data_IF_916962893509
#
_entry.id   IF_916962893509
#
_cell.length_a   1.000
_cell.length_b   1.000
_cell.length_c   1.000
_cell.angle_alpha   90.00
_cell.angle_beta   90.00
_cell.angle_gamma   90.00
#
_symmetry.space_group_name_H-M   'P 1'
#
loop_
_entity.id
_entity.type
_entity.pdbx_description
1 polymer ?
#
# COMPACT_ATOMS: atom_id res chain seq x y z
N UNK A 1 -3.32 -25.55 78.74
CA UNK A 1 -3.99 -24.31 78.41
C UNK A 1 -2.72 -23.76 77.90
N UNK A 2 -1.83 -23.04 79.19
CA UNK A 2 -0.55 -22.28 78.66
C UNK A 2 0.44 -22.61 77.55
N UNK A 3 0.21 -24.06 77.11
CA UNK A 3 1.62 -24.35 76.03
C UNK A 3 0.79 -24.34 74.84
N UNK A 4 -0.31 -24.31 74.56
CA UNK A 4 -0.80 -24.23 73.58
C UNK A 4 -1.12 -22.92 72.73
N UNK A 5 -1.39 -21.53 73.69
CA UNK A 5 -1.69 -20.36 73.42
C UNK A 5 0.06 -19.59 73.13
N UNK A 6 0.99 -20.17 73.53
CA UNK A 6 2.58 -19.79 73.78
C UNK A 6 2.89 -20.71 72.48
N UNK A 7 2.47 -21.74 71.58
CA UNK A 7 2.61 -21.84 70.34
C UNK A 7 1.79 -21.55 69.65
N UNK A 8 0.16 -21.39 69.52
CA UNK A 8 -0.54 -20.08 68.55
C UNK A 8 0.18 -18.87 68.65
N UNK A 9 0.89 -18.29 69.30
CA UNK A 9 1.44 -17.43 69.82
C UNK A 9 2.70 -17.47 68.49
N UNK A 10 3.50 -18.21 68.78
CA UNK A 10 4.61 -18.33 68.15
C UNK A 10 4.30 -18.80 66.84
N UNK A 11 3.45 -19.46 66.37
CA UNK A 11 2.68 -19.74 64.79
C UNK A 11 2.38 -18.48 64.23
N UNK A 12 1.86 -17.63 64.57
CA UNK A 12 1.31 -16.23 64.22
C UNK A 12 2.79 -15.69 63.99
N UNK A 13 3.65 -15.51 64.64
CA UNK A 13 4.85 -14.64 64.73
C UNK A 13 5.96 -15.05 63.30
N UNK A 14 5.67 -16.54 63.36
CA UNK A 14 6.24 -17.07 62.16
C UNK A 14 5.55 -16.86 60.72
N UNK A 15 4.45 -16.37 60.54
CA UNK A 15 3.57 -16.34 59.95
C UNK A 15 3.39 -15.16 59.23
N UNK A 16 3.79 -14.14 60.52
CA UNK A 16 3.65 -12.88 60.37
C UNK A 16 5.53 -12.60 59.42
N UNK A 17 6.37 -12.96 59.69
CA UNK A 17 7.91 -13.11 59.14
C UNK A 17 7.64 -13.07 57.83
N UNK A 18 6.85 -14.36 57.41
CA UNK A 18 6.70 -14.96 55.96
C UNK A 18 6.01 -13.87 55.23
N UNK A 19 5.22 -13.32 55.83
CA UNK A 19 4.60 -12.05 55.25
C UNK A 19 5.03 -10.96 54.90
N UNK A 20 6.33 -10.56 56.11
CA UNK A 20 6.93 -9.72 55.88
C UNK A 20 7.87 -9.43 54.45
N UNK A 21 8.45 -11.13 55.10
CA UNK A 21 9.56 -11.51 53.63
C UNK A 21 8.96 -11.36 52.45
N UNK A 22 7.69 -11.76 52.16
CA UNK A 22 7.19 -12.02 50.82
C UNK A 22 6.43 -10.52 50.35
N UNK A 23 6.20 -9.67 51.25
CA UNK A 23 6.17 -7.88 50.77
C UNK A 23 7.14 -7.64 50.51
N UNK A 24 8.30 -7.40 51.42
CA UNK A 24 9.93 -7.19 50.90
C UNK A 24 10.17 -7.62 49.27
N UNK A 25 9.85 -8.84 49.59
CA UNK A 25 10.33 -9.63 47.83
C UNK A 25 9.29 -8.82 46.79
N UNK A 26 7.72 -8.77 47.24
CA UNK A 26 6.85 -8.23 46.16
C UNK A 26 7.80 -6.99 45.98
N UNK A 27 8.24 -5.40 46.58
CA UNK A 27 8.32 -4.45 46.87
C UNK A 27 9.97 -4.43 45.79
N UNK A 28 10.20 -5.48 46.56
CA UNK A 28 11.82 -5.58 45.28
C UNK A 28 11.21 -5.76 43.75
N UNK A 29 10.65 -6.36 43.88
CA UNK A 29 10.20 -6.76 42.29
C UNK A 29 9.52 -5.40 41.70
N UNK A 30 8.71 -4.88 42.39
CA UNK A 30 7.92 -3.59 41.30
C UNK A 30 8.72 -2.59 41.42
N UNK A 31 9.88 -2.90 42.13
CA UNK A 31 11.34 -1.31 41.93
C UNK A 31 11.92 -2.06 40.91
N UNK A 32 12.25 -3.25 40.84
CA UNK A 32 13.25 -3.75 39.64
C UNK A 32 12.22 -3.65 38.00
N UNK A 33 10.94 -3.80 38.40
CA UNK A 33 10.17 -3.88 37.19
C UNK A 33 10.25 -2.07 36.83
N UNK A 34 9.94 -1.45 37.82
CA UNK A 34 9.83 0.59 37.78
C UNK A 34 11.14 1.10 37.28
N UNK A 35 12.67 0.61 36.93
CA UNK A 35 13.52 1.24 37.31
C UNK A 35 14.21 0.12 35.98
N UNK A 36 14.58 -0.68 36.00
CA UNK A 36 15.03 -1.71 34.99
C UNK A 36 14.57 -2.07 33.53
N UNK A 37 13.24 -1.94 34.00
CA UNK A 37 12.28 -1.92 32.49
C UNK A 37 12.74 -1.23 32.11
N UNK A 38 12.71 -0.08 30.76
CA UNK A 38 12.45 1.58 30.10
C UNK A 38 12.43 1.01 28.79
N UNK A 39 11.35 1.90 28.27
CA UNK A 39 11.86 1.87 26.66
C UNK A 39 12.97 2.40 26.27
N UNK A 40 13.52 2.41 25.88
CA UNK A 40 14.83 3.27 25.00
C UNK A 40 15.21 3.27 23.97
N UNK A 41 15.26 1.77 23.14
CA UNK A 41 15.41 1.64 21.81
C UNK A 41 13.95 0.81 21.71
N UNK A 42 13.33 1.35 20.54
CA UNK A 42 12.70 0.05 19.09
C UNK A 42 13.31 -0.73 18.24
N UNK A 43 13.08 -1.43 17.92
CA UNK A 43 13.73 -2.22 16.65
C UNK A 43 12.66 -2.58 15.96
N UNK A 44 12.16 -2.10 14.73
CA UNK A 44 10.86 -2.41 13.69
C UNK A 44 11.32 -2.94 12.92
N UNK A 45 11.16 -4.59 12.27
CA UNK A 45 11.31 -5.52 11.34
C UNK A 45 10.13 -5.86 10.51
N UNK A 46 10.17 -5.99 9.26
CA UNK A 46 9.46 -6.70 8.22
C UNK A 46 8.02 -5.44 7.79
N UNK A 47 8.90 -3.81 8.08
CA UNK A 47 8.12 -3.10 7.90
C UNK A 47 8.03 -2.62 6.11
N UNK A 48 7.39 -2.85 5.20
CA UNK A 48 8.15 -1.95 3.97
C UNK A 48 6.90 -1.05 3.87
N UNK A 49 5.66 -0.96 4.08
CA UNK A 49 4.58 -0.49 3.98
C UNK A 49 4.15 1.04 4.52
N UNK A 50 4.97 0.46 6.01
CA UNK A 50 4.76 1.58 7.08
C UNK A 50 6.40 1.83 7.72
N UNK A 51 6.17 3.14 7.88
CA UNK A 51 7.35 3.39 8.72
C UNK A 51 7.58 3.14 9.59
N UNK A 52 9.25 2.71 10.56
CA UNK A 52 9.11 1.92 11.34
C UNK A 52 8.59 3.16 13.05
N UNK A 53 8.45 4.31 12.70
CA UNK A 53 7.82 5.22 13.55
C UNK A 53 6.13 5.02 13.82
N UNK A 54 5.91 5.07 12.30
CA UNK A 54 4.19 4.50 12.48
C UNK A 54 4.21 3.41 13.18
N UNK A 55 5.03 2.27 12.97
CA UNK A 55 4.39 1.22 13.74
C UNK A 55 4.69 1.06 15.43
N UNK A 56 6.22 1.93 16.06
CA UNK A 56 6.29 2.52 17.15
C UNK A 56 5.12 3.10 17.35
N UNK A 57 4.90 4.20 17.18
CA UNK A 57 3.35 4.68 17.51
C UNK A 57 2.35 3.87 17.63
N UNK A 58 1.68 2.74 16.81
CA UNK A 58 0.59 1.96 16.86
C UNK A 58 0.76 1.19 18.37
N UNK A 59 2.09 0.76 18.38
CA UNK A 59 2.31 -0.08 19.69
C UNK A 59 2.61 0.42 21.16
N UNK A 60 3.50 1.62 20.58
CA UNK A 60 3.65 2.46 22.14
C UNK A 60 2.50 3.31 22.24
N UNK A 61 1.40 3.10 22.56
CA UNK A 61 -0.04 3.91 22.12
C UNK A 61 -0.01 4.57 23.30
N UNK A 62 0.01 4.31 24.37
CA UNK A 62 -0.74 4.68 26.31
C UNK A 62 -0.03 4.89 27.13
N UNK A 63 -0.34 5.30 28.09
CA UNK A 63 0.51 6.17 29.03
C UNK A 63 1.19 4.72 29.95
N UNK A 64 1.64 3.50 29.97
CA UNK A 64 2.45 2.69 30.34
C UNK A 64 3.13 1.64 29.34
N UNK A 65 3.25 2.40 28.23
CA UNK A 65 3.90 2.09 27.26
C UNK A 65 5.89 2.48 27.32
N UNK A 66 6.13 3.60 28.44
CA UNK A 66 7.71 3.59 29.05
C UNK A 66 8.06 2.41 29.36
N UNK A 67 7.19 1.35 29.80
CA UNK A 67 7.92 0.18 30.68
C UNK A 67 8.07 -0.97 29.51
N UNK A 68 9.12 -1.46 29.24
CA UNK A 68 8.94 -2.49 28.20
C UNK A 68 8.34 -3.57 28.20
N UNK A 69 8.51 -4.14 30.13
CA UNK A 69 7.54 -5.73 30.48
C UNK A 69 6.33 -5.07 30.06
N UNK A 70 5.89 -4.44 30.34
CA UNK A 70 4.49 -3.97 30.18
C UNK A 70 3.95 -3.92 28.96
N UNK A 71 4.75 -3.29 27.65
CA UNK A 71 4.43 -3.53 26.55
C UNK A 71 4.50 -5.17 25.86
N UNK A 72 5.85 -6.18 26.10
CA UNK A 72 5.39 -7.13 26.44
C UNK A 72 4.69 -8.43 26.15
N UNK A 73 4.00 -7.61 27.92
CA UNK A 73 3.16 -8.39 28.28
C UNK A 73 1.54 -8.12 28.01
N UNK A 74 1.50 -6.85 27.56
CA UNK A 74 0.58 -6.62 27.14
C UNK A 74 0.13 -7.49 25.80
N UNK A 75 0.97 -6.98 24.80
CA UNK A 75 1.24 -7.92 23.51
C UNK A 75 0.90 -9.01 23.52
N UNK A 76 1.88 -9.85 24.50
CA UNK A 76 1.30 -11.53 24.83
C UNK A 76 0.23 -11.93 25.26
N UNK A 77 -0.71 -11.16 25.47
CA UNK A 77 -2.32 -11.55 25.55
C UNK A 77 -3.51 -10.38 24.83
N UNK A 78 -3.42 -9.40 24.06
CA UNK A 78 -3.93 -8.66 23.88
C UNK A 78 -3.51 -8.41 22.53
N UNK A 79 -4.07 -8.68 21.55
CA UNK A 79 -3.44 -8.26 19.83
C UNK A 79 -3.40 -6.68 19.25
N UNK A 80 -2.70 -6.15 18.45
CA UNK A 80 -2.57 -4.40 18.56
C UNK A 80 -3.72 -4.63 17.63
N UNK A 81 -4.73 -5.09 17.22
CA UNK A 81 -5.64 -4.77 16.61
C UNK A 81 -5.75 -4.87 15.07
N UNK A 82 -6.85 -4.41 14.22
CA UNK A 82 -6.96 -4.39 12.47
C UNK A 82 -5.71 -3.37 12.10
N UNK A 83 -4.80 -3.28 11.57
CA UNK A 83 -3.97 -2.77 10.84
C UNK A 83 -3.86 -2.61 9.49
N UNK A 84 -4.22 -1.60 8.54
CA UNK A 84 -4.29 -2.42 6.85
C UNK A 84 -3.30 -2.63 6.44
N UNK A 85 -3.35 -3.98 5.78
CA UNK A 85 -2.41 -4.27 5.11
C UNK A 85 -1.23 -5.02 6.23
N UNK A 86 -1.40 -5.28 7.25
CA UNK A 86 -0.77 -5.92 8.36
C UNK A 86 -1.33 -7.46 8.72
N UNK A 87 -1.12 -8.42 9.08
CA UNK A 87 -1.38 -9.14 9.18
C UNK A 87 -1.18 -9.55 10.66
N UNK A 88 -0.51 -9.60 11.54
CA UNK A 88 0.20 -9.44 12.63
C UNK A 88 1.10 -8.72 13.03
N UNK A 89 1.20 -8.14 13.78
CA UNK A 89 2.82 -7.73 14.58
C UNK A 89 3.02 -8.62 15.96
N UNK A 90 4.15 -9.21 16.24
CA UNK A 90 4.79 -9.82 17.33
C UNK A 90 5.59 -9.03 17.74
N UNK A 91 5.26 -8.57 19.60
CA UNK A 91 6.07 -7.77 20.31
C UNK A 91 6.77 -8.46 21.12
N UNK A 92 8.55 -8.26 20.92
CA UNK A 92 9.43 -9.18 22.36
C UNK A 92 10.11 -8.21 23.02
N UNK A 93 10.74 -8.70 23.96
CA UNK A 93 12.01 -7.75 24.17
C UNK A 93 13.42 -8.10 24.23
N UNK A 94 14.19 -7.77 23.56
CA UNK A 94 15.84 -8.17 23.29
C UNK A 94 16.60 -8.36 24.69
N UNK A 95 16.51 -7.27 25.38
CA UNK A 95 16.52 -7.13 26.97
C UNK A 95 15.87 -6.04 27.30
N UNK A 96 15.85 -5.39 28.58
CA UNK A 96 15.04 -4.82 29.16
C UNK A 96 14.85 -3.38 29.24
N UNK A 97 15.41 -3.22 27.94
CA UNK A 97 15.70 -1.72 27.50
C UNK A 97 15.21 -1.65 25.75
N UNK A 98 15.10 -2.82 25.05
CA UNK A 98 14.30 -2.64 23.98
C UNK A 98 13.57 -3.28 23.56
N UNK A 99 12.46 -3.16 22.87
CA UNK A 99 11.46 -3.90 22.49
C UNK A 99 11.77 -4.24 20.91
N UNK A 100 11.24 -5.09 20.82
CA UNK A 100 11.40 -5.96 19.32
C UNK A 100 9.86 -5.79 18.51
N UNK A 101 10.07 -5.13 17.70
CA UNK A 101 8.46 -5.49 17.14
C UNK A 101 8.89 -5.90 15.79
N UNK A 102 8.24 -7.23 15.75
CA UNK A 102 7.88 -7.73 13.82
C UNK A 102 6.95 -7.64 13.31
N UNK A 103 6.71 -7.14 12.43
CA UNK A 103 5.35 -7.15 11.65
C UNK A 103 5.70 -8.13 10.69
N UNK A 104 4.52 -8.45 9.94
CA UNK A 104 3.96 -9.44 9.25
C UNK A 104 3.04 -8.96 8.28
N UNK A 105 3.61 -8.46 7.14
CA UNK A 105 2.33 -7.57 6.23
C UNK A 105 1.50 -9.26 5.25
N UNK A 106 0.66 -8.52 4.82
CA UNK A 106 -0.31 -9.11 4.48
C UNK A 106 0.20 -9.40 2.81
N UNK A 107 0.19 -11.14 2.50
CA UNK A 107 0.96 -11.50 1.45
C UNK A 107 -0.24 -11.27 0.27
N UNK A 108 0.18 -9.86 -0.73
CA UNK A 108 -0.80 -9.87 -1.67
C UNK A 108 0.00 -10.09 -2.88
N UNK A 109 -0.94 -10.56 -3.94
CA UNK A 109 0.02 -10.71 -5.42
C UNK A 109 -1.31 -10.59 -6.30
N UNK A 110 -2.31 -9.57 -6.45
CA UNK A 110 -2.87 -8.56 -7.04
C UNK A 110 -3.67 -7.90 -6.63
N UNK A 111 -4.32 -6.76 -6.87
CA UNK A 111 -5.95 -6.40 -6.47
C UNK A 111 -6.79 -6.12 -7.53
N UNK A 112 -8.56 -5.72 -7.60
CA UNK A 112 -9.10 -5.21 -8.45
C UNK A 112 -9.51 -4.47 -7.83
N UNK A 113 -9.74 -3.62 -8.89
CA UNK A 113 -11.34 -2.26 -8.08
C UNK A 113 -12.43 -3.08 -8.88
N UNK A 114 -13.08 -2.75 -7.55
CA UNK A 114 -14.47 -3.18 -7.32
C UNK A 114 -15.39 -2.04 -7.48
N UNK A 115 -16.37 -1.46 -8.21
CA UNK A 115 -17.18 -0.66 -8.92
C UNK A 115 -18.03 -0.45 -7.54
N UNK A 116 -18.68 -1.73 -6.96
CA UNK A 116 -20.03 -1.66 -6.42
C UNK A 116 -19.65 -1.05 -4.70
N UNK A 117 -18.43 -1.07 -4.10
CA UNK A 117 -18.17 -0.77 -2.97
C UNK A 117 -17.13 0.63 -3.43
N UNK A 118 -16.80 0.64 -4.33
CA UNK A 118 -15.87 1.98 -5.21
C UNK A 118 -14.43 1.89 -4.24
N UNK A 119 -13.50 0.44 -4.45
CA UNK A 119 -12.55 0.06 -3.11
C UNK A 119 -11.43 -0.85 -4.24
N UNK A 120 -10.21 -1.09 -3.91
CA UNK A 120 -9.17 -2.28 -4.31
C UNK A 120 -9.67 -2.90 -3.58
N UNK A 121 -9.63 -4.40 -3.92
CA UNK A 121 -9.66 -5.66 -3.36
C UNK A 121 -8.52 -6.54 -3.79
N UNK A 122 -7.18 -6.52 -2.56
CA UNK A 122 -6.46 -7.20 -2.68
C UNK A 122 -6.59 -8.43 -2.00
N UNK A 123 -5.90 -9.91 -3.09
CA UNK A 123 -6.12 -11.24 -3.03
C UNK A 123 -4.37 -12.27 -2.52
N UNK A 124 -4.14 -12.91 -2.03
CA UNK A 124 -3.03 -13.60 -1.45
C UNK A 124 -2.91 -14.82 -2.82
N UNK A 125 -1.96 -15.52 -2.61
CA UNK A 125 -1.51 -16.26 -3.04
C UNK A 125 -2.75 -17.49 -3.49
N UNK A 126 -3.85 -17.82 -2.53
CA UNK A 126 -4.66 -18.80 -3.00
C UNK A 126 -5.87 -17.96 -3.05
N UNK A 127 -6.16 -16.86 -3.92
CA UNK A 127 -7.38 -16.08 -4.16
C UNK A 127 -8.00 -15.51 -3.20
N UNK A 128 -7.40 -15.17 -1.65
CA UNK A 128 -8.17 -14.69 -0.57
C UNK A 128 -8.50 -13.70 -0.91
N UNK A 129 -9.50 -12.59 -0.23
CA UNK A 129 -9.33 -11.49 -0.46
C UNK A 129 -8.85 -11.09 0.80
N UNK A 130 -7.77 -10.12 1.04
CA UNK A 130 -6.76 -10.04 2.85
C UNK A 130 -6.98 -8.69 3.29
N UNK A 131 -7.73 -7.58 1.74
CA UNK A 131 -7.64 -6.82 2.56
C UNK A 131 -8.62 -5.79 1.15
N UNK A 132 -9.44 -4.96 1.48
CA UNK A 132 -10.04 -4.10 0.78
C UNK A 132 -9.82 -1.96 1.23
N UNK A 133 -8.94 -1.78 0.01
CA UNK A 133 -8.52 -0.06 0.72
C UNK A 133 -8.95 0.83 -0.85
N UNK A 134 -8.55 1.78 -0.69
CA UNK A 134 -8.79 3.05 -1.34
C UNK A 134 -7.33 3.11 -1.70
N UNK A 135 -6.77 2.56 -0.92
CA UNK A 135 -4.80 3.17 -0.97
C UNK A 135 -4.28 2.15 -2.45
N UNK A 136 -3.62 2.42 -2.99
CA UNK A 136 -2.57 1.78 -4.14
C UNK A 136 -1.18 1.56 -3.31
N UNK A 137 -0.34 0.01 -3.28
CA UNK A 137 -0.09 -0.39 -2.75
C UNK A 137 0.97 -0.86 -4.17
N UNK A 138 2.23 0.07 -4.07
CA UNK A 138 3.29 -0.20 -5.23
C UNK A 138 4.12 -1.68 -4.98
N UNK A 139 4.30 -2.11 -6.00
CA UNK A 139 5.31 -3.41 -6.31
C UNK A 139 3.69 -4.57 -6.56
N UNK A 140 2.51 -4.18 -6.23
CA UNK A 140 1.06 -5.53 -6.27
C UNK A 140 0.46 -4.79 -7.58
N UNK A 141 0.43 -5.93 -8.65
CA UNK A 141 0.05 -5.62 -9.92
C UNK A 141 -1.80 -5.18 -10.00
N UNK A 142 -2.10 -4.30 -10.56
CA UNK A 142 -3.49 -4.29 -10.69
C UNK A 142 -4.00 -5.30 -11.83
N UNK A 143 -5.20 -5.89 -10.96
CA UNK A 143 -5.76 -6.71 -12.44
C UNK A 143 -6.96 -5.96 -13.06
N UNK A 144 -6.80 -6.63 -14.37
CA UNK A 144 -8.22 -5.55 -15.22
C UNK A 144 -8.33 -6.49 -16.47
N UNK A 145 -9.40 -6.23 -17.08
CA UNK A 145 -10.52 -7.05 -18.09
C UNK A 145 -11.15 -8.11 -18.00
N UNK A 146 -11.06 -8.36 -16.17
CA UNK A 146 -12.07 -9.89 -15.94
C UNK A 146 -13.14 -9.13 -14.84
N UNK A 147 -14.26 -9.65 -15.29
CA UNK A 147 -15.53 -9.22 -14.17
C UNK A 147 -15.44 -9.98 -12.92
N UNK A 148 -15.51 -9.18 -11.64
CA UNK A 148 -15.74 -9.85 -10.48
C UNK A 148 -16.92 -8.69 -9.45
N UNK A 149 -17.99 -9.31 -9.58
CA UNK A 149 -19.17 -9.11 -9.14
C UNK A 149 -19.52 -9.17 -7.78
N UNK A 150 -19.31 -9.54 -6.84
CA UNK A 150 -19.14 -9.60 -5.41
C UNK A 150 -17.67 -9.86 -4.85
N UNK A 151 -17.06 -8.92 -3.58
CA UNK A 151 -15.83 -9.26 -2.98
C UNK A 151 -16.05 -9.20 -1.58
N UNK A 152 -15.94 -10.18 -0.88
CA UNK A 152 -16.09 -10.62 0.71
C UNK A 152 -14.73 -10.72 0.83
N UNK A 153 -14.81 -9.83 2.07
CA UNK A 153 -13.36 -9.85 2.52
C UNK A 153 -13.19 -11.36 3.57
N UNK A 154 -11.72 -11.75 3.04
CA UNK A 154 -11.35 -13.50 3.97
C UNK A 154 -12.60 -14.63 3.21
N UNK A 155 -12.88 -14.23 2.18
CA UNK A 155 -13.56 -15.21 0.77
C UNK A 155 -12.74 -15.30 0.07
N UNK A 156 -12.67 -16.15 -0.86
CA UNK A 156 -11.93 -16.39 -2.56
C UNK A 156 -12.70 -15.48 -3.44
N UNK A 157 -12.55 -14.57 -4.23
CA UNK A 157 -12.68 -13.84 -5.58
C UNK A 157 -13.44 -14.76 -6.31
N UNK A 158 -14.64 -14.34 -6.54
CA UNK A 158 -15.87 -14.43 -6.81
C UNK A 158 -15.78 -14.10 -8.43
N UNK A 159 -14.51 -14.73 -9.34
CA UNK A 159 -15.05 -14.20 -10.96
C UNK A 159 -16.26 -15.49 -11.57
N UNK A 160 -16.73 -14.99 -12.86
CA UNK A 160 -17.36 -15.76 -14.27
C UNK A 160 -17.13 -16.80 -13.72
N UNK A 161 -15.66 -16.91 -14.31
CA UNK A 161 -14.99 -18.24 -15.10
C UNK A 161 -13.78 -18.59 -13.62
N UNK A 162 -13.89 -20.04 -13.17
CA UNK A 162 -13.16 -19.92 -12.07
C UNK A 162 -11.82 -20.61 -12.69
N UNK A 163 -11.56 -21.06 -14.21
CA UNK A 163 -10.20 -21.79 -14.82
C UNK A 163 -9.13 -20.32 -14.69
N UNK A 164 -10.34 -19.04 -15.26
CA UNK A 164 -9.54 -17.70 -15.36
C UNK A 164 -8.59 -17.23 -14.06
N UNK A 165 -9.47 -17.62 -12.68
CA UNK A 165 -8.78 -17.37 -11.37
C UNK A 165 -7.57 -18.24 -10.74
N UNK A 166 -7.71 -19.40 -11.24
CA UNK A 166 -6.68 -20.77 -11.24
C UNK A 166 -5.40 -19.80 -12.05
N UNK A 167 -5.75 -19.77 -13.27
CA UNK A 167 -4.64 -19.37 -14.60
C UNK A 167 -3.84 -17.89 -13.55
N UNK A 168 -4.74 -17.00 -13.52
CA UNK A 168 -4.27 -16.22 -12.67
C UNK A 168 -3.29 -16.04 -11.53
N UNK A 169 -3.75 -16.85 -10.95
CA UNK A 169 -3.07 -17.03 -9.27
C UNK A 169 -1.91 -17.49 -9.86
N UNK A 170 -1.81 -18.65 -10.50
CA UNK A 170 -0.45 -19.59 -11.24
C UNK A 170 0.39 -18.35 -11.95
N UNK A 171 0.00 -17.60 -12.90
CA UNK A 171 0.48 -16.44 -13.64
C UNK A 171 1.41 -15.50 -12.39
N UNK A 172 0.86 -14.91 -11.77
CA UNK A 172 0.83 -14.10 -10.09
C UNK A 172 2.09 -14.75 -9.27
N UNK A 173 1.87 -15.94 -8.81
CA UNK A 173 3.27 -16.59 -8.37
C UNK A 173 4.01 -16.65 -8.94
N UNK A 174 4.20 -17.35 -10.72
CA UNK A 174 5.46 -17.14 -11.11
C UNK A 174 6.09 -16.02 -11.21
N UNK A 175 5.38 -15.13 -11.35
CA UNK A 175 5.72 -13.66 -11.97
C UNK A 175 6.49 -13.14 -10.43
N UNK A 176 6.02 -13.36 -9.44
CA UNK A 176 6.56 -12.97 -7.76
C UNK A 176 7.90 -13.94 -7.81
N UNK A 177 7.71 -15.76 -8.00
CA UNK A 177 8.94 -16.01 -7.75
C UNK A 177 10.10 -15.67 -8.49
N UNK A 178 10.17 -14.77 -9.86
CA UNK A 178 10.81 -14.22 -10.15
C UNK A 178 11.75 -13.20 -10.46
N UNK A 179 10.52 -11.69 -9.48
CA UNK A 179 10.37 -10.63 -8.99
C UNK A 179 10.24 -9.79 -10.04
N UNK A 180 9.28 -10.23 -10.73
CA UNK A 180 8.67 -9.80 -12.06
C UNK A 180 7.11 -10.04 -11.73
N UNK A 181 6.83 -8.86 -11.21
CA UNK A 181 5.63 -8.34 -10.82
C UNK A 181 5.38 -6.96 -11.78
N UNK A 182 4.60 -7.09 -12.70
CA UNK A 182 4.23 -5.74 -13.55
C UNK A 182 3.14 -5.47 -12.50
N UNK A 183 3.23 -3.33 -13.28
CA UNK A 183 2.10 -2.85 -12.53
C UNK A 183 0.85 -3.49 -12.97
N UNK A 184 0.67 -3.74 -13.92
CA UNK A 184 -1.12 -4.19 -14.47
C UNK A 184 -0.77 -5.24 -15.43
N UNK A 185 -2.08 -6.50 -14.93
CA UNK A 185 -2.00 -7.34 -15.43
C UNK A 185 -3.33 -7.18 -16.35
N UNK A 186 -3.79 -6.94 -17.45
CA UNK A 186 -5.26 -6.86 -18.65
C UNK A 186 -5.64 -8.42 -18.95
N UNK A 187 -6.60 -8.59 -18.90
CA UNK A 187 -6.98 -9.65 -19.47
C UNK A 187 -7.66 -9.09 -20.39
N UNK A 188 -7.00 -9.37 -22.09
CA UNK A 188 -7.63 -9.13 -22.99
C UNK A 188 -9.15 -10.24 -23.67
N UNK A 189 -9.82 -9.57 -24.92
CA UNK A 189 -10.78 -10.16 -25.32
C UNK A 189 -10.48 -11.59 -25.58
N UNK A 190 -9.71 -12.22 -25.52
CA UNK A 190 -9.85 -13.77 -25.79
C UNK A 190 -9.26 -14.55 -24.31
N UNK A 191 -9.50 -13.30 -23.22
CA UNK A 191 -9.27 -14.01 -21.96
C UNK A 191 -7.65 -14.29 -21.88
N UNK A 192 -6.91 -13.62 -22.51
CA UNK A 192 -5.61 -14.08 -22.63
C UNK A 192 -5.03 -13.56 -21.89
N UNK A 193 -3.50 -12.99 -20.72
CA UNK A 193 -2.98 -12.27 -19.88
C UNK A 193 -1.79 -11.39 -20.77
N UNK A 194 -2.03 -9.74 -20.79
CA UNK A 194 -1.19 -8.88 -20.97
C UNK A 194 -0.34 -8.35 -19.98
N UNK A 195 0.93 -8.61 -19.76
CA UNK A 195 1.42 -7.78 -18.98
C UNK A 195 2.14 -6.42 -18.82
N UNK A 196 2.12 -5.49 -18.30
CA UNK A 196 2.28 -3.75 -18.38
C UNK A 196 3.43 -3.85 -17.66
N UNK A 197 4.38 -3.20 -18.17
CA UNK A 197 6.24 -2.59 -17.59
C UNK A 197 5.96 -1.57 -17.39
N UNK A 198 5.27 -0.39 -17.10
CA UNK A 198 5.69 0.77 -17.49
C UNK A 198 5.10 1.04 -19.17
N UNK A 199 6.32 1.45 -20.08
CA UNK A 199 5.95 1.74 -21.55
C UNK A 199 6.13 0.39 -22.48
N UNK A 200 6.06 -0.98 -21.26
CA UNK A 200 6.63 -2.32 -22.30
C UNK A 200 5.57 -3.32 -21.91
N UNK A 201 4.47 -3.30 -23.04
CA UNK A 201 3.43 -4.64 -23.17
C UNK A 201 4.38 -5.97 -22.91
N UNK A 202 4.11 -6.90 -22.61
CA UNK A 202 4.44 -8.13 -22.53
C UNK A 202 3.39 -8.93 -22.79
N UNK A 203 2.66 -9.80 -23.95
CA UNK A 203 1.91 -10.48 -24.44
C UNK A 203 2.34 -12.02 -24.04
N UNK A 204 2.00 -12.51 -22.78
CA UNK A 204 2.41 -13.52 -22.56
C UNK A 204 1.43 -15.14 -22.93
N UNK A 205 0.03 -14.95 -22.99
CA UNK A 205 -0.99 -15.86 -23.98
C UNK A 205 -1.27 -17.04 -23.04
N UNK A 206 -1.20 -18.15 -23.35
CA UNK A 206 -1.76 -19.24 -22.60
C UNK A 206 -0.56 -19.47 -21.44
N UNK A 207 -0.60 -20.34 -20.82
CA UNK A 207 -0.13 -20.88 -19.45
C UNK A 207 0.73 -21.81 -19.91
N UNK A 208 0.53 -22.20 -21.38
CA UNK A 208 1.89 -23.57 -21.76
C UNK A 208 3.05 -23.12 -21.59
N UNK A 209 3.93 -23.73 -20.96
CA UNK A 209 5.21 -23.38 -20.80
C UNK A 209 5.82 -21.72 -19.93
N UNK A 210 4.54 -21.51 -19.27
CA UNK A 210 4.37 -20.18 -18.20
C UNK A 210 6.24 -20.25 -17.35
N UNK A 211 6.53 -21.43 -16.98
CA UNK A 211 7.70 -21.05 -16.33
C UNK A 211 8.66 -20.77 -17.06
N UNK A 212 8.77 -21.65 -18.22
CA UNK A 212 10.19 -21.05 -18.97
C UNK A 212 9.67 -19.81 -19.76
N UNK A 213 8.77 -19.43 -20.03
CA UNK A 213 8.18 -17.82 -20.87
C UNK A 213 8.83 -17.03 -19.73
N UNK A 214 8.49 -16.85 -18.18
CA UNK A 214 9.21 -16.30 -17.64
C UNK A 214 10.19 -15.74 -17.27
N UNK A 215 10.93 -16.92 -17.06
CA UNK A 215 12.49 -17.09 -17.11
C UNK A 215 13.11 -16.77 -18.38
N UNK A 216 12.39 -16.65 -19.53
CA UNK A 216 12.69 -15.84 -20.18
C UNK A 216 12.64 -13.71 -20.12
N UNK A 217 11.51 -14.11 -20.21
CA UNK A 217 11.07 -12.49 -19.84
C UNK A 217 12.11 -11.89 -18.42
N UNK A 218 12.80 -12.32 -17.39
CA UNK A 218 13.80 -12.16 -16.56
C UNK A 218 14.69 -11.74 -17.15
N UNK A 219 15.59 -12.44 -18.40
CA UNK A 219 16.60 -12.10 -19.14
C UNK A 219 16.36 -11.33 -20.21
N UNK A 220 15.27 -10.97 -20.83
CA UNK A 220 14.99 -9.96 -21.78
C UNK A 220 14.75 -8.92 -21.07
N UNK A 221 13.74 -8.39 -20.01
CA UNK A 221 13.33 -6.99 -19.70
C UNK A 221 14.01 -6.24 -19.57
N UNK A 222 15.31 -7.17 -18.62
CA UNK A 222 16.28 -5.56 -18.59
C UNK A 222 16.97 -4.81 -19.72
N UNK A 223 17.23 -5.65 -21.08
CA UNK A 223 17.21 -4.87 -21.73
C UNK A 223 16.66 -4.14 -22.75
N UNK A 224 15.28 -4.45 -22.61
CA UNK A 224 13.90 -3.46 -22.60
C UNK A 224 14.00 -2.16 -22.15
N UNK A 225 15.03 -2.17 -21.36
CA UNK A 225 14.78 -0.70 -20.18
C UNK A 225 14.93 0.56 -20.86
N UNK A 226 14.27 1.67 -20.65
CA UNK A 226 14.00 2.59 -21.42
C UNK A 226 13.09 2.71 -22.64
N UNK A 227 12.78 1.57 -23.61
CA UNK A 227 12.00 1.15 -24.50
C UNK A 227 10.58 1.20 -24.60
N UNK A 228 9.58 1.13 -25.73
CA UNK A 228 8.73 1.62 -25.36
C UNK A 228 8.23 0.22 -26.73
N UNK A 229 7.33 -0.34 -26.15
CA UNK A 229 6.55 -1.57 -27.31
C UNK A 229 6.23 -2.67 -26.80
N UNK A 230 5.69 -3.63 -27.95
CA UNK A 230 5.11 -4.92 -27.47
C UNK A 230 6.08 -5.90 -27.31
N UNK A 231 6.18 -7.13 -26.42
CA UNK A 231 7.43 -7.83 -26.28
C UNK A 231 5.85 -9.01 -26.46
N UNK A 232 6.23 -10.18 -27.52
CA UNK A 232 5.38 -11.09 -28.12
C UNK A 232 5.75 -12.21 -27.60
N UNK A 233 5.61 -13.10 -26.47
CA UNK A 233 5.63 -14.27 -25.47
C UNK A 233 5.09 -15.51 -25.81
N UNK A 234 3.52 -15.25 -26.92
CA UNK A 234 2.66 -16.20 -26.49
C UNK A 234 3.04 -17.33 -27.55
N UNK A 235 3.82 -16.85 -28.62
CA UNK A 235 3.93 -17.82 -29.78
C UNK A 235 5.33 -18.56 -29.07
N UNK A 236 5.92 -18.50 -27.98
CA UNK A 236 7.27 -19.01 -27.66
C UNK A 236 6.73 -20.65 -27.03
N UNK A 237 7.71 -21.60 -27.60
CA UNK A 237 7.90 -22.70 -27.07
C UNK A 237 9.29 -23.55 -27.07
N UNK A 238 9.17 -24.23 -26.59
CA UNK A 238 10.76 -24.93 -26.64
C UNK A 238 11.33 -24.99 -28.04
N UNK A 239 10.25 -25.56 -28.86
CA UNK A 239 10.56 -25.75 -30.69
C UNK A 239 10.36 -24.29 -31.06
N UNK A 240 9.56 -23.85 -30.78
CA UNK A 240 9.82 -22.05 -31.02
C UNK A 240 10.46 -21.09 -30.57
N UNK A 241 11.39 -21.03 -30.85
CA UNK A 241 12.34 -20.38 -29.89
C UNK A 241 12.70 -18.74 -30.08
N UNK A 242 12.01 -18.45 -31.28
CA UNK A 242 11.82 -16.92 -31.80
C UNK A 242 11.07 -16.12 -30.82
N UNK A 243 11.15 -15.30 -30.52
CA UNK A 243 10.62 -14.19 -29.74
C UNK A 243 10.75 -12.61 -30.69
N UNK A 244 9.24 -11.66 -30.59
CA UNK A 244 9.30 -10.58 -31.57
C UNK A 244 9.06 -9.72 -30.58
N UNK A 245 10.15 -8.29 -31.04
CA UNK A 245 9.67 -7.18 -30.40
C UNK A 245 8.89 -6.28 -31.41
N UNK A 246 8.31 -5.51 -31.16
CA UNK A 246 7.77 -4.53 -31.73
C UNK A 246 8.01 -3.33 -31.13
N UNK A 247 8.69 -2.17 -31.38
CA UNK A 247 9.07 -0.96 -30.87
C UNK A 247 8.09 -0.13 -31.37
N UNK A 248 7.64 0.89 -29.98
CA UNK A 248 6.41 1.94 -30.75
C UNK A 248 7.27 3.21 -31.54
N UNK A 249 6.68 3.20 -32.22
CA UNK A 249 6.77 4.18 -33.41
C UNK A 249 7.30 5.78 -31.99
N UNK A 250 8.67 6.35 -31.73
CA UNK A 250 8.32 7.95 -31.60
C UNK A 250 7.61 8.71 -32.62
N UNK A 251 6.88 9.46 -32.26
CA UNK A 251 5.92 10.31 -33.00
C UNK A 251 7.05 11.85 -32.67
N UNK A 252 7.71 11.69 -33.47
CA UNK A 252 8.77 12.71 -33.80
C UNK A 252 8.16 13.90 -34.11
N UNK A 253 7.52 15.04 -32.90
CA UNK A 253 6.97 16.54 -33.02
C UNK A 253 8.12 16.66 -34.18
N UNK A 254 7.18 17.16 -35.90
CA UNK A 254 8.23 17.72 -36.26
C UNK A 254 8.05 19.17 -36.53
N UNK A 255 9.29 19.75 -35.86
CA UNK A 255 8.99 21.26 -36.01
C UNK A 255 9.26 21.86 -37.62
N UNK A 256 7.95 22.38 -37.50
CA UNK A 256 7.61 23.05 -39.19
C UNK A 256 8.78 24.22 -39.43
N UNK A 257 9.98 23.64 -40.06
CA UNK A 257 11.11 24.50 -40.45
C UNK A 257 10.12 24.91 -41.78
N UNK A 258 9.88 26.36 -41.75
CA UNK A 258 9.15 26.99 -42.71
C UNK A 258 10.33 27.61 -43.48
N UNK A 259 10.72 26.82 -44.54
CA UNK A 259 11.48 27.39 -45.70
C UNK A 259 11.09 28.14 -46.57
N UNK A 260 10.97 29.94 -46.86
CA UNK A 260 10.53 30.80 -47.56
C UNK A 260 12.14 30.73 -48.71
N UNK A 261 11.85 30.64 -49.76
CA UNK A 261 12.79 30.84 -50.85
C UNK A 261 12.32 32.43 -51.61
N UNK A 262 13.14 33.18 -51.97
CA UNK A 262 12.67 34.87 -52.28
C UNK A 262 12.46 34.97 -53.86
N UNK A 263 11.57 35.45 -54.46
CA UNK A 263 11.47 35.34 -55.58
C UNK A 263 11.30 37.17 -55.88
N UNK A 264 12.33 37.61 -56.82
CA UNK A 264 12.55 39.10 -57.29
C UNK A 264 11.56 39.97 -57.74
N UNK A 265 11.27 40.89 -57.80
CA UNK A 265 10.46 41.90 -58.56
C UNK A 265 11.07 41.80 -60.13
N UNK A 266 10.30 42.71 -60.95
CA UNK A 266 9.75 44.24 -60.72
C UNK A 266 8.63 44.78 -61.16
N UNK A 267 8.75 46.52 -60.85
CA UNK A 267 8.29 47.81 -61.40
C UNK A 267 7.25 48.82 -61.20
N UNK A 268 7.68 49.56 -60.88
CA UNK A 268 6.89 50.96 -61.02
C UNK A 268 5.67 51.33 -60.76
N UNK A 269 5.07 52.59 -59.80
CA UNK A 269 5.25 54.13 -59.61
C UNK A 269 4.94 54.46 -58.65
N UNK A 270 4.87 55.38 -58.29
CA UNK A 270 4.54 56.27 -57.25
C UNK A 270 3.79 57.85 -57.17
N UNK A 271 3.35 58.50 -56.92
CA UNK A 271 3.08 58.76 -55.23
C UNK A 271 2.17 59.38 -54.70
N UNK A 272 1.69 59.51 -53.81
CA UNK A 272 1.37 60.95 -52.55
C UNK A 272 0.34 60.79 -51.70
N UNK A 273 -0.09 60.46 -50.52
CA UNK A 273 -0.89 61.85 -49.78
C UNK A 273 -1.58 61.32 -49.06
N UNK A 274 -2.34 61.62 -47.74
CA UNK A 274 -2.52 62.43 -46.85
C UNK A 274 -2.47 61.75 -45.23
N UNK A 275 -1.61 62.40 -44.20
CA UNK A 275 -2.40 62.33 -42.87
C UNK A 275 -4.05 62.83 -42.60
N UNK A 276 -4.49 63.16 -41.42
CA UNK A 276 -4.23 62.80 -39.74
C UNK A 276 -5.33 62.14 -38.87
N UNK A 277 -5.07 61.30 -38.49
CA UNK A 277 -5.93 61.21 -36.79
C UNK A 277 -7.10 62.14 -36.56
N UNK A 278 -7.79 61.03 -35.52
CA UNK A 278 -8.51 61.47 -34.37
C UNK A 278 -9.28 60.55 -33.78
N UNK A 279 -10.05 60.53 -32.63
CA UNK A 279 -9.34 60.73 -31.70
C UNK A 279 -10.52 59.85 -30.26
N UNK A 280 -10.00 59.70 -29.17
CA UNK A 280 -10.30 58.59 -28.17
C UNK A 280 -11.91 58.94 -27.90
N UNK A 281 -13.13 58.62 -27.15
CA UNK A 281 -12.82 58.12 -25.58
C UNK A 281 -13.72 56.64 -24.85
N UNK A 282 -12.99 56.47 -23.62
CA UNK A 282 -13.42 55.48 -23.22
C UNK A 282 -15.42 55.63 -22.23
N UNK A 283 -15.61 55.03 -22.19
CA UNK A 283 -16.57 55.07 -20.52
C UNK A 283 -16.81 53.79 -19.87
N UNK A 284 -16.69 53.39 -18.62
CA UNK A 284 -17.39 52.71 -17.57
C UNK A 284 -17.77 51.55 -17.15
N UNK A 285 -17.08 50.85 -16.71
CA UNK A 285 -17.38 50.17 -15.12
C UNK A 285 -19.21 50.36 -14.69
N UNK A 286 -19.86 49.50 -13.79
CA UNK A 286 -19.24 48.68 -12.71
C UNK A 286 -19.30 46.98 -12.85
N UNK A 287 -18.71 46.29 -11.69
CA UNK A 287 -18.60 46.04 -9.91
C UNK A 287 -19.71 45.88 -9.82
N UNK A 288 -20.01 44.80 -9.33
CA UNK A 288 -21.01 43.59 -8.43
C UNK A 288 -20.28 42.66 -7.50
N UNK A 289 -20.17 43.28 -6.11
CA UNK A 289 -19.60 43.04 -4.80
C UNK A 289 -21.00 41.62 -4.54
N UNK A 290 -20.33 40.64 -3.87
CA UNK A 290 -20.87 39.54 -3.23
C UNK A 290 -20.16 39.39 -1.88
N UNK A 291 -20.82 39.56 -0.72
CA UNK A 291 -19.83 39.38 0.77
C UNK A 291 -21.01 38.49 1.38
N UNK A 292 -20.64 37.73 2.30
CA UNK A 292 -20.94 36.56 2.63
C UNK A 292 -21.90 36.62 3.55
N UNK A 293 -22.78 35.53 4.12
CA UNK A 293 -24.61 35.37 4.70
C UNK A 293 -23.45 34.22 5.95
N UNK A 294 -23.53 35.10 7.15
CA UNK A 294 -23.71 34.82 8.81
C UNK A 294 -24.10 34.21 9.30
N UNK A 295 -24.40 33.44 10.57
CA UNK A 295 -24.75 32.61 11.45
C UNK A 295 -26.18 32.73 11.93
N UNK A 296 -27.10 32.22 12.27
CA UNK A 296 -27.67 31.83 13.46
C UNK A 296 -28.54 30.59 14.33
N UNK A 297 -28.60 30.50 15.70
CA UNK A 297 -28.33 29.19 15.92
C UNK A 297 -29.72 28.66 16.50
N UNK A 298 -30.12 27.05 17.07
CA UNK A 298 -31.30 26.91 17.54
C UNK A 298 -31.00 25.74 18.67
N UNK A 299 -30.87 25.53 19.67
CA UNK A 299 -31.07 23.97 20.45
C UNK A 299 -32.24 23.87 20.54
N UNK A 300 -32.39 22.38 20.50
CA UNK A 300 -32.42 21.73 21.49
C UNK A 300 -32.94 20.37 21.63
N UNK A 301 -32.48 19.28 22.70
CA UNK A 301 -32.88 18.10 23.00
C UNK A 301 -33.90 18.05 23.75
N UNK A 302 -35.07 17.41 23.53
CA UNK A 302 -34.49 16.03 24.86
C UNK A 302 -34.42 14.70 24.74
N UNK A 303 -34.70 13.76 25.87
CA UNK A 303 -33.68 12.66 25.88
C UNK A 303 -34.54 11.51 26.00
N UNK A 304 -33.80 10.00 25.93
CA UNK A 304 -34.60 8.81 26.01
C UNK A 304 -35.26 7.55 26.35
N UNK A 305 -35.58 6.76 25.61
CA UNK A 305 -36.33 5.30 26.50
C UNK A 305 -35.16 4.34 25.76
N UNK A 306 -34.47 3.63 27.18
CA UNK A 306 -34.45 2.31 27.61
C UNK A 306 -34.33 1.08 26.60
#
# INVERSE_FOLDING_TARGET
>A
MIKEERRRKKRRKIGLYILLILILLIAAGVFIVMNVFTVENVVVEGNELYSSTQIENMVLNDEYSWNSLYVDLKYRFVDIGEVPFVDTMEVSLDNPHTVHIKVYEKGMLGYLYINSIGQNAYFDKDGFVVETSTEVIDGVPKITGISCEEVVLYEKLQLENSDILRDLLNLTQTLKKYNLLPDEIQYDSNMEPVLYYGTIQVKIGSEDNLSQKVVRLSIILPQLDGLSGTLHLETWTPETTDIIWDRAEEQSETEEETTEEPSEEPSADTPAEEQPAQDVPAENTPAEEQQPAENTPAEDMPPVEQ
#
